data_IF_494048725832
#
_entry.id   IF_494048725832
#
_cell.length_a   1.000
_cell.length_b   1.000
_cell.length_c   1.000
_cell.angle_alpha   90.00
_cell.angle_beta   90.00
_cell.angle_gamma   90.00
#
_symmetry.space_group_name_H-M   'P 1'
#
loop_
_entity.id
_entity.type
_entity.pdbx_description
1 polymer ?
#
# COMPACT_ATOMS: atom_id res chain seq x y z
N UNK A 1 -25.16 10.55 -12.70
CA UNK A 1 -24.50 9.62 -12.08
C UNK A 1 -23.20 8.87 -12.52
N UNK A 2 -22.27 8.77 -12.33
CA UNK A 2 -20.96 8.53 -12.80
C UNK A 2 -21.18 7.08 -12.52
N UNK A 3 -20.88 6.30 -13.74
CA UNK A 3 -21.29 4.42 -13.40
C UNK A 3 -19.80 4.10 -13.07
N UNK A 4 -19.62 3.19 -12.13
CA UNK A 4 -18.91 2.51 -11.26
C UNK A 4 -18.08 1.41 -12.27
N UNK A 5 -18.35 1.86 -13.63
CA UNK A 5 -17.38 1.09 -14.94
C UNK A 5 -15.82 0.76 -14.75
N UNK A 6 -15.27 -0.22 -14.40
CA UNK A 6 -13.68 -0.18 -14.42
C UNK A 6 -13.06 0.08 -15.69
N UNK A 7 -11.66 0.60 -15.53
CA UNK A 7 -11.32 1.31 -17.02
C UNK A 7 -11.04 0.74 -18.01
N UNK A 8 -10.65 0.90 -19.20
CA UNK A 8 -10.01 -0.08 -19.94
C UNK A 8 -9.12 -0.98 -20.41
N UNK A 9 -8.10 -0.84 -19.21
CA UNK A 9 -6.93 -1.56 -19.18
C UNK A 9 -7.49 -3.06 -18.43
N UNK A 10 -8.25 -2.59 -17.58
CA UNK A 10 -8.10 -3.61 -16.40
C UNK A 10 -9.06 -4.93 -17.26
N UNK A 11 -10.22 -4.29 -18.01
CA UNK A 11 -11.26 -5.14 -18.21
C UNK A 11 -10.20 -5.86 -19.87
N UNK A 12 -9.49 -5.24 -20.29
CA UNK A 12 -8.90 -5.69 -21.41
C UNK A 12 -7.65 -6.75 -21.02
N UNK A 13 -6.63 -7.02 -19.46
CA UNK A 13 -6.27 -7.69 -18.92
C UNK A 13 -7.02 -9.19 -18.66
N UNK A 14 -8.26 -8.49 -18.10
CA UNK A 14 -8.83 -10.06 -17.35
C UNK A 14 -9.91 -10.30 -19.01
N UNK A 15 -10.03 -9.93 -20.12
CA UNK A 15 -10.23 -10.33 -21.28
C UNK A 15 -8.82 -11.46 -21.68
N UNK A 16 -7.93 -10.89 -21.65
CA UNK A 16 -6.52 -11.53 -21.88
C UNK A 16 -6.37 -13.04 -21.18
N UNK A 17 -6.33 -12.55 -19.84
CA UNK A 17 -6.21 -13.94 -18.57
C UNK A 17 -7.51 -14.76 -19.13
N UNK A 18 -8.59 -14.61 -19.59
CA UNK A 18 -9.71 -15.61 -19.67
C UNK A 18 -9.49 -16.53 -21.04
N UNK A 19 -8.32 -15.72 -22.36
CA UNK A 19 -8.28 -16.26 -23.45
C UNK A 19 -7.25 -17.58 -23.21
N UNK A 20 -6.25 -17.03 -22.20
CA UNK A 20 -4.94 -17.59 -21.89
C UNK A 20 -5.62 -18.59 -21.77
N UNK A 21 -6.56 -18.87 -20.25
CA UNK A 21 -7.10 -19.86 -19.81
C UNK A 21 -7.71 -20.76 -20.42
N UNK A 22 -8.16 -20.61 -21.42
CA UNK A 22 -8.68 -21.18 -22.37
C UNK A 22 -8.15 -22.11 -23.50
N UNK A 23 -6.62 -21.52 -23.23
CA UNK A 23 -5.56 -22.20 -24.40
C UNK A 23 -5.28 -21.07 -25.48
N UNK A 24 -6.27 -19.80 -25.63
CA UNK A 24 -6.24 -18.75 -26.85
C UNK A 24 -4.96 -18.05 -26.95
N UNK A 25 -3.83 -18.55 -26.62
CA UNK A 25 -2.66 -18.08 -26.71
C UNK A 25 -1.60 -18.63 -27.89
N UNK A 26 -1.43 -17.40 -28.98
CA UNK A 26 -1.48 -16.24 -28.80
C UNK A 26 -2.94 -15.59 -29.59
N UNK A 27 -3.66 -14.46 -29.05
CA UNK A 27 -5.23 -14.13 -29.16
C UNK A 27 -4.53 -13.26 -29.90
N UNK A 28 -6.11 -12.57 -31.37
CA UNK A 28 -6.21 -11.97 -31.59
C UNK A 28 -6.96 -10.71 -31.47
N UNK A 29 -6.42 -9.20 -31.58
CA UNK A 29 -7.00 -8.40 -31.04
C UNK A 29 -8.70 -8.38 -31.23
N UNK A 30 -9.07 -8.74 -32.50
CA UNK A 30 -10.63 -9.32 -32.55
C UNK A 30 -11.32 -10.09 -30.97
N UNK A 31 -10.56 -11.34 -30.90
CA UNK A 31 -10.60 -11.96 -29.67
C UNK A 31 -10.50 -11.49 -28.14
N UNK A 32 -9.40 -10.45 -28.12
CA UNK A 32 -9.57 -9.62 -27.49
C UNK A 32 -10.94 -8.99 -26.55
N UNK A 33 -11.18 -7.99 -27.66
CA UNK A 33 -12.20 -7.24 -28.14
C UNK A 33 -13.60 -7.71 -27.81
N UNK A 34 -13.52 -9.19 -28.66
CA UNK A 34 -15.29 -9.84 -28.41
C UNK A 34 -15.44 -10.28 -26.76
N UNK A 35 -14.14 -10.44 -26.28
CA UNK A 35 -13.42 -11.13 -24.65
C UNK A 35 -14.39 -10.21 -24.16
N UNK A 36 -14.20 -8.74 -24.16
CA UNK A 36 -14.16 -7.22 -23.27
C UNK A 36 -15.55 -7.45 -23.54
N UNK A 37 -16.07 -7.39 -24.60
CA UNK A 37 -17.61 -7.05 -25.00
C UNK A 37 -19.40 -8.20 -24.39
N UNK A 38 -18.47 -9.54 -24.31
CA UNK A 38 -19.32 -10.41 -23.40
C UNK A 38 -20.14 -9.76 -21.97
N UNK A 39 -18.84 -8.78 -21.95
CA UNK A 39 -19.61 -8.22 -20.31
C UNK A 39 -19.39 -6.58 -20.35
N UNK A 40 -19.00 -6.30 -21.40
CA UNK A 40 -19.31 -4.71 -21.31
C UNK A 40 -19.12 -4.26 -22.98
N UNK A 41 -20.88 -4.41 -23.44
CA UNK A 41 -20.78 -4.71 -25.14
C UNK A 41 -20.64 -2.87 -25.14
N UNK A 42 -21.28 -2.34 -24.40
CA UNK A 42 -21.10 -0.29 -24.93
C UNK A 42 -19.69 0.13 -25.27
N UNK A 43 -18.70 -0.75 -24.84
CA UNK A 43 -17.40 -0.37 -24.89
C UNK A 43 -16.69 -0.24 -26.67
N UNK A 44 -16.65 1.09 -26.55
CA UNK A 44 -16.38 1.46 -28.45
C UNK A 44 -15.05 0.72 -28.52
N UNK A 45 -14.62 0.02 -29.63
CA UNK A 45 -13.51 -0.07 -29.69
C UNK A 45 -12.22 1.15 -30.30
N UNK A 46 -12.55 2.30 -30.78
CA UNK A 46 -11.69 3.36 -30.99
C UNK A 46 -11.52 3.81 -29.42
N UNK A 47 -11.92 3.55 -28.17
CA UNK A 47 -11.39 3.99 -26.89
C UNK A 47 -10.76 2.52 -26.64
N UNK A 48 -10.84 1.01 -26.87
CA UNK A 48 -9.50 0.00 -26.57
C UNK A 48 -8.49 -0.42 -27.23
N UNK A 49 -8.76 -0.04 -28.50
CA UNK A 49 -7.45 -0.08 -29.59
C UNK A 49 -6.10 0.61 -28.98
N UNK A 50 -6.42 1.96 -29.34
CA UNK A 50 -5.45 2.81 -28.29
C UNK A 50 -5.04 2.23 -26.95
N UNK A 51 -5.82 1.96 -26.21
CA UNK A 51 -5.15 0.78 -24.98
C UNK A 51 -4.40 -0.35 -24.92
N UNK A 52 -4.93 -0.98 -25.89
CA UNK A 52 -4.48 -2.23 -26.09
C UNK A 52 -2.84 -2.04 -27.05
N UNK A 53 -2.57 -1.04 -27.24
CA UNK A 53 -1.51 -0.38 -28.45
C UNK A 53 -0.58 0.12 -26.85
N UNK A 54 -1.57 0.78 -25.87
CA UNK A 54 -0.42 1.58 -24.83
C UNK A 54 0.41 0.71 -23.88
N UNK A 55 -0.63 -0.69 -23.75
CA UNK A 55 -0.17 -2.00 -22.90
C UNK A 55 0.85 -3.04 -23.78
N UNK A 56 1.22 -2.71 -24.33
CA UNK A 56 1.75 -3.70 -24.92
C UNK A 56 3.63 -3.50 -25.49
N UNK A 57 4.23 -3.89 -24.68
CA UNK A 57 5.60 -3.66 -24.60
C UNK A 57 6.57 -3.64 -25.82
N UNK A 58 6.02 -4.20 -27.26
CA UNK A 58 6.81 -3.97 -28.24
C UNK A 58 5.95 -3.13 -29.30
N UNK A 59 5.29 -2.54 -28.98
CA UNK A 59 4.77 -1.94 -30.15
C UNK A 59 4.77 -0.08 -29.54
N UNK A 60 5.39 0.61 -30.54
CA UNK A 60 5.68 2.18 -30.43
C UNK A 60 4.08 2.96 -30.77
N UNK A 61 4.35 3.89 -30.50
CA UNK A 61 2.62 5.02 -29.59
C UNK A 61 1.90 4.35 -29.16
N UNK A 62 0.37 5.11 -28.71
CA UNK A 62 0.00 4.90 -27.23
C UNK A 62 -0.23 5.73 -26.50
N UNK A 63 -1.28 5.90 -25.96
CA UNK A 63 -1.43 7.44 -25.19
C UNK A 63 -0.72 7.68 -23.93
N UNK A 64 0.13 8.17 -23.69
CA UNK A 64 1.12 8.40 -22.64
C UNK A 64 0.76 8.68 -21.37
N UNK A 65 0.67 7.88 -20.63
CA UNK A 65 0.20 8.19 -19.45
C UNK A 65 -0.46 6.81 -18.27
N UNK A 66 -0.58 5.78 -19.29
CA UNK A 66 -1.33 4.74 -18.14
C UNK A 66 -0.54 3.66 -17.20
N UNK A 67 -0.91 3.13 -16.30
CA UNK A 67 -1.10 2.50 -15.00
C UNK A 67 -0.95 1.17 -16.19
N UNK A 68 0.06 0.00 -16.85
CA UNK A 68 0.47 -1.60 -16.82
C UNK A 68 1.07 -1.47 -18.07
N UNK A 69 2.40 -0.50 -18.61
CA UNK A 69 2.79 -0.98 -19.48
C UNK A 69 3.10 -2.37 -19.98
N UNK A 70 3.26 -3.39 -19.54
CA UNK A 70 3.41 -4.79 -19.46
C UNK A 70 2.74 -5.44 -19.49
N UNK A 71 2.01 -5.13 -19.71
CA UNK A 71 0.65 -6.82 -19.94
C UNK A 71 0.58 -7.82 -21.14
N UNK A 72 1.45 -6.96 -22.33
CA UNK A 72 1.19 -7.88 -23.85
C UNK A 72 2.42 -7.34 -24.13
N UNK A 73 2.43 -8.87 -24.85
CA UNK A 73 3.44 -9.03 -25.81
C UNK A 73 2.99 -9.01 -27.57
N UNK A 74 3.24 -8.54 -28.35
CA UNK A 74 2.91 -8.62 -29.76
C UNK A 74 3.91 -9.58 -30.56
N UNK A 75 3.35 -10.82 -30.84
CA UNK A 75 3.88 -12.15 -30.96
C UNK A 75 3.80 -11.83 -32.81
N UNK A 76 3.03 -11.59 -33.24
CA UNK A 76 2.60 -11.53 -35.02
C UNK A 76 1.96 -10.03 -35.20
N UNK A 77 1.47 -9.84 -36.55
CA UNK A 77 0.64 -8.92 -36.49
C UNK A 77 -0.92 -8.81 -36.61
N UNK A 78 -1.15 -8.50 -35.35
CA UNK A 78 -2.38 -8.32 -34.27
C UNK A 78 -2.80 -9.23 -33.44
N UNK A 79 -1.25 -10.46 -33.48
CA UNK A 79 -1.29 -11.30 -32.45
C UNK A 79 -0.28 -10.53 -31.14
N UNK A 80 -1.53 -11.19 -29.74
CA UNK A 80 -0.65 -10.57 -28.71
C UNK A 80 -0.98 -12.20 -27.91
N UNK A 81 0.06 -11.76 -27.01
CA UNK A 81 0.18 -12.95 -25.49
C UNK A 81 0.23 -12.09 -24.75
N UNK A 82 -0.29 -12.51 -23.12
CA UNK A 82 -0.19 -12.14 -21.83
C UNK A 82 1.00 -12.32 -21.78
N UNK A 83 1.85 -11.39 -21.23
CA UNK A 83 3.03 -11.58 -20.40
C UNK A 83 2.89 -12.16 -18.87
N UNK A 84 2.88 -13.30 -18.81
CA UNK A 84 3.19 -13.86 -17.72
C UNK A 84 4.36 -13.26 -16.94
N UNK A 85 4.40 -13.04 -15.54
CA UNK A 85 5.43 -12.78 -14.73
C UNK A 85 6.39 -13.90 -15.08
N UNK A 86 7.70 -13.88 -15.16
CA UNK A 86 8.93 -14.90 -15.63
C UNK A 86 8.62 -16.28 -14.78
N UNK A 87 8.03 -17.30 -15.21
CA UNK A 87 8.03 -18.23 -14.41
C UNK A 87 9.20 -18.88 -13.90
N UNK A 88 9.03 -19.19 -11.84
CA UNK A 88 10.15 -19.77 -11.47
C UNK A 88 11.01 -20.73 -12.05
N UNK A 89 12.43 -20.10 -12.62
CA UNK A 89 13.50 -21.08 -12.96
C UNK A 89 14.14 -21.87 -11.65
N UNK A 90 14.24 -23.19 -12.05
CA UNK A 90 14.32 -23.91 -11.23
C UNK A 90 15.98 -23.54 -10.27
N UNK A 91 16.08 -23.62 -9.30
CA UNK A 91 17.51 -24.13 -8.30
C UNK A 91 18.62 -22.94 -9.10
N UNK A 92 18.64 -22.28 -7.94
CA UNK A 92 20.27 -22.35 -7.58
C UNK A 92 19.62 -22.01 -5.89
N UNK A 93 20.29 -23.24 -5.05
CA UNK A 93 20.60 -22.84 -3.53
C UNK A 93 21.24 -22.28 -2.77
N UNK A 94 20.28 -21.26 -2.50
CA UNK A 94 20.90 -19.89 -1.92
C UNK A 94 20.39 -20.43 -0.46
N UNK A 95 21.10 -21.28 0.36
CA UNK A 95 20.95 -21.30 1.76
C UNK A 95 19.58 -20.48 2.91
N UNK A 96 19.02 -20.93 3.28
CA UNK A 96 17.71 -20.42 3.58
C UNK A 96 18.57 -19.97 4.65
N UNK A 97 19.14 -18.65 4.90
CA UNK A 97 19.02 -17.62 6.63
C UNK A 97 16.77 -17.44 6.82
N UNK A 98 16.51 -18.39 8.12
CA UNK A 98 15.62 -18.62 8.09
C UNK A 98 14.76 -17.31 8.48
N UNK A 99 13.79 -17.67 7.02
CA UNK A 99 12.97 -16.26 7.42
C UNK A 99 11.88 -17.23 8.01
N UNK A 100 11.70 -16.98 9.56
CA UNK A 100 10.63 -18.12 10.36
C UNK A 100 9.78 -16.86 10.23
N UNK A 101 8.97 -17.67 9.35
CA UNK A 101 7.17 -16.63 9.62
C UNK A 101 7.06 -17.02 10.97
N UNK A 102 6.81 -16.26 11.98
CA UNK A 102 6.16 -16.23 13.34
C UNK A 102 5.31 -15.12 12.96
N UNK A 103 3.91 -15.98 13.04
CA UNK A 103 2.77 -14.99 13.23
C UNK A 103 2.81 -14.85 14.72
N UNK A 104 2.96 -13.70 15.34
CA UNK A 104 2.75 -13.39 16.38
C UNK A 104 1.21 -12.10 16.34
N UNK A 105 0.94 -13.26 17.08
CA UNK A 105 -0.71 -12.78 17.33
C UNK A 105 -0.18 -11.14 18.09
N UNK A 106 -0.53 -10.12 17.97
CA UNK A 106 -0.53 -8.96 18.93
C UNK A 106 -2.32 -8.96 18.96
N UNK A 107 -2.52 -9.92 19.93
CA UNK A 107 -3.92 -9.90 20.73
C UNK A 107 -5.03 -9.78 19.65
N UNK A 108 -5.84 -10.32 19.05
CA UNK A 108 -6.73 -10.64 18.77
C UNK A 108 -7.21 -12.28 19.23
N UNK A 109 -7.99 -13.09 20.15
CA UNK A 109 -8.57 -14.30 20.73
C UNK A 109 -8.92 -14.59 19.43
N UNK A 110 -8.74 -16.09 19.45
CA UNK A 110 -9.31 -17.02 18.78
C UNK A 110 -10.72 -17.15 18.34
N UNK A 111 -11.29 -16.72 17.63
CA UNK A 111 -12.82 -17.22 17.46
C UNK A 111 -13.27 -16.33 16.95
N UNK A 112 -13.45 -16.49 15.50
CA UNK A 112 -14.22 -15.64 14.46
C UNK A 112 -14.75 -14.21 15.19
N UNK A 113 -13.63 -13.64 15.46
CA UNK A 113 -13.95 -12.04 15.53
C UNK A 113 -13.85 -11.46 14.23
N UNK A 114 -15.62 -10.57 13.90
CA UNK A 114 -15.69 -10.16 13.18
C UNK A 114 -14.26 -8.85 13.44
N UNK A 115 -13.83 -8.55 11.84
CA UNK A 115 -12.96 -7.68 11.63
C UNK A 115 -13.47 -5.84 11.96
N UNK A 116 -12.75 -5.36 12.69
CA UNK A 116 -13.57 -3.58 13.13
C UNK A 116 -13.59 -3.35 11.48
N UNK A 117 -14.12 -2.24 11.48
CA UNK A 117 -13.97 -1.31 10.43
C UNK A 117 -12.85 -0.31 10.34
N UNK A 118 -12.47 0.18 9.44
CA UNK A 118 -11.08 1.26 8.89
C UNK A 118 -11.54 1.90 10.17
N UNK A 119 -9.98 2.33 11.01
CA UNK A 119 -9.37 2.89 11.63
C UNK A 119 -9.42 4.28 11.02
N UNK A 120 -10.20 5.45 11.81
CA UNK A 120 -9.57 6.78 11.51
C UNK A 120 -9.17 7.47 12.67
N UNK A 121 -8.02 8.29 12.01
CA UNK A 121 -7.20 9.03 13.45
C UNK A 121 -7.57 10.79 12.43
N UNK A 122 -7.91 11.72 13.27
CA UNK A 122 -7.87 12.84 13.34
C UNK A 122 -6.43 13.42 14.12
N UNK A 123 -6.10 14.45 13.60
CA UNK A 123 -4.72 15.46 14.51
C UNK A 123 -5.89 16.72 14.14
N UNK A 124 -6.13 17.20 15.66
CA UNK A 124 -6.47 18.77 15.64
C UNK A 124 -5.20 19.55 16.33
N UNK A 125 -4.58 20.50 14.87
CA UNK A 125 -3.20 20.78 14.96
C UNK A 125 -3.02 22.23 15.78
N UNK A 126 -4.16 23.08 15.84
CA UNK A 126 -4.66 23.98 16.78
C UNK A 126 -4.74 23.71 18.09
N UNK A 127 -5.71 22.78 18.19
CA UNK A 127 -5.69 21.83 19.78
C UNK A 127 -4.48 20.93 20.25
N UNK A 128 -3.84 20.95 19.45
CA UNK A 128 -2.53 19.99 19.62
C UNK A 128 -3.35 18.64 20.03
N UNK A 129 -3.98 17.89 19.55
CA UNK A 129 -4.84 16.73 20.18
C UNK A 129 -4.55 15.57 19.15
N UNK A 130 -4.47 14.50 19.63
CA UNK A 130 -4.75 13.13 18.49
C UNK A 130 -5.73 12.61 19.13
N UNK A 131 -6.68 12.15 18.33
CA UNK A 131 -8.00 11.25 18.59
C UNK A 131 -7.78 10.08 17.66
N UNK A 132 -7.52 9.02 18.63
CA UNK A 132 -7.45 7.77 17.84
C UNK A 132 -8.56 6.46 18.41
N UNK A 133 -8.78 5.32 17.53
CA UNK A 133 -10.02 4.58 17.87
C UNK A 133 -10.26 4.35 19.51
N UNK A 134 -8.74 4.46 20.39
CA UNK A 134 -8.97 4.01 22.07
C UNK A 134 -9.06 5.60 22.39
N UNK A 135 -9.17 6.56 22.54
CA UNK A 135 -9.64 7.89 22.74
C UNK A 135 -8.84 9.19 22.40
N UNK A 136 -8.97 9.94 23.04
CA UNK A 136 -8.33 11.42 22.72
C UNK A 136 -6.77 11.23 23.37
N UNK A 137 -5.63 11.73 22.66
CA UNK A 137 -4.53 11.95 23.56
C UNK A 137 -4.19 13.70 23.19
N UNK A 138 -3.61 14.37 24.40
CA UNK A 138 -2.91 15.20 23.89
C UNK A 138 -1.30 15.17 23.65
N UNK A 139 -1.24 15.88 22.48
CA UNK A 139 0.57 16.33 21.58
C UNK A 139 1.29 16.98 22.41
N UNK A 140 2.59 17.01 22.86
CA UNK A 140 3.80 17.17 23.17
C UNK A 140 3.77 18.40 22.18
N UNK A 141 3.81 17.89 20.81
CA UNK A 141 4.63 18.72 19.80
C UNK A 141 3.27 17.87 18.48
N UNK A 142 3.01 19.56 17.34
CA UNK A 142 1.71 19.25 16.42
C UNK A 142 2.78 20.03 15.62
N UNK A 143 3.23 19.54 14.63
CA UNK A 143 3.50 20.98 13.44
C UNK A 143 3.31 20.64 11.87
N UNK A 144 3.23 21.47 11.27
CA UNK A 144 3.39 20.85 9.76
C UNK A 144 4.70 21.28 9.28
N UNK A 145 5.31 20.52 8.58
CA UNK A 145 6.34 20.05 7.76
C UNK A 145 5.75 20.52 5.76
N UNK A 146 6.05 21.09 5.50
CA UNK A 146 5.64 21.18 3.91
C UNK A 146 4.27 20.91 4.11
N UNK A 147 3.97 19.49 2.93
CA UNK A 147 3.06 19.02 3.03
C UNK A 147 2.83 18.07 3.73
N UNK A 148 3.25 18.19 4.92
CA UNK A 148 3.00 16.59 5.79
C UNK A 148 3.13 16.79 7.13
N UNK A 149 2.35 16.28 7.56
CA UNK A 149 2.15 16.22 9.29
C UNK A 149 3.06 15.73 10.15
N UNK A 150 3.64 16.13 11.60
CA UNK A 150 4.60 15.65 12.42
C UNK A 150 3.99 16.01 13.74
N UNK A 151 4.10 14.76 14.84
CA UNK A 151 3.20 14.58 16.11
C UNK A 151 4.34 14.11 17.11
N UNK A 152 4.44 14.44 18.08
CA UNK A 152 4.77 13.31 19.00
C UNK A 152 3.91 13.24 20.48
N UNK A 153 4.01 12.31 20.81
CA UNK A 153 2.81 12.53 22.07
C UNK A 153 2.98 11.13 22.96
N UNK A 154 3.12 11.15 24.12
CA UNK A 154 2.61 9.56 25.39
C UNK A 154 1.48 8.97 24.47
N UNK A 155 1.79 7.51 24.79
CA UNK A 155 0.86 6.53 24.42
C UNK A 155 -0.10 6.12 25.24
N UNK A 156 -1.71 6.69 25.18
CA UNK A 156 -2.62 5.95 26.02
C UNK A 156 -2.42 4.78 26.39
N UNK A 157 -2.46 4.67 27.87
CA UNK A 157 -2.79 3.27 28.18
C UNK A 157 -1.96 1.77 28.18
N UNK A 158 -0.97 2.03 27.63
CA UNK A 158 -0.18 0.61 26.85
C UNK A 158 0.68 0.28 28.02
N UNK A 159 0.87 -1.20 28.29
CA UNK A 159 1.64 -1.96 29.31
C UNK A 159 3.47 -1.33 28.37
N UNK A 160 3.48 -1.46 27.38
CA UNK A 160 5.06 -1.38 27.39
C UNK A 160 5.72 -0.27 26.42
N UNK A 161 4.71 0.52 25.37
CA UNK A 161 4.97 1.62 24.75
C UNK A 161 4.34 2.96 25.66
N UNK A 162 5.59 3.98 25.78
CA UNK A 162 5.45 5.18 26.80
C UNK A 162 5.03 6.59 26.23
N UNK A 163 5.59 6.79 24.42
CA UNK A 163 5.93 7.82 23.83
C UNK A 163 5.88 7.09 22.54
N UNK A 164 5.23 8.00 21.62
CA UNK A 164 5.48 8.02 20.13
C UNK A 164 5.33 9.16 19.50
N UNK A 165 6.07 9.12 17.92
CA UNK A 165 6.34 10.13 17.32
C UNK A 165 5.54 9.71 15.72
N UNK A 166 5.13 10.54 15.12
CA UNK A 166 4.70 10.01 13.60
C UNK A 166 4.15 11.27 12.62
N UNK A 167 4.88 10.48 11.76
CA UNK A 167 5.19 11.33 10.32
C UNK A 167 3.98 10.97 9.35
N UNK A 168 3.28 11.91 9.10
CA UNK A 168 2.29 11.43 8.21
C UNK A 168 2.57 12.38 6.82
N UNK A 169 2.60 11.24 6.11
CA UNK A 169 3.04 11.56 4.34
C UNK A 169 1.95 11.52 3.33
N UNK A 170 0.80 12.21 3.29
CA UNK A 170 -0.28 11.98 2.35
C UNK A 170 0.17 11.68 0.40
N UNK A 171 1.40 12.31 0.32
CA UNK A 171 1.86 11.89 -1.07
C UNK A 171 2.41 10.84 -1.34
N UNK A 172 2.78 9.41 0.01
CA UNK A 172 3.03 8.59 -0.33
C UNK A 172 2.06 7.36 0.44
N UNK A 173 0.83 7.87 1.17
CA UNK A 173 0.00 6.79 1.68
C UNK A 173 0.45 6.35 2.90
N UNK A 174 1.39 6.84 3.82
CA UNK A 174 2.15 6.32 4.76
C UNK A 174 2.11 7.19 6.18
N UNK A 175 1.86 7.10 6.98
CA UNK A 175 2.10 7.34 8.64
C UNK A 175 3.56 6.94 9.22
N UNK A 176 4.33 7.12 9.26
CA UNK A 176 6.16 6.59 9.74
C UNK A 176 5.96 7.17 11.09
N UNK A 177 6.46 5.86 11.90
CA UNK A 177 6.12 5.79 13.39
C UNK A 177 7.73 5.72 14.06
N UNK A 178 7.85 6.22 15.25
CA UNK A 178 8.67 6.09 16.13
C UNK A 178 8.14 5.47 17.83
N UNK A 179 8.41 4.68 18.11
CA UNK A 179 7.41 4.06 19.62
C UNK A 179 8.83 4.16 20.25
N UNK A 180 8.59 3.88 21.59
CA UNK A 180 9.70 4.25 22.38
C UNK A 180 9.31 3.61 23.85
N UNK A 181 9.56 3.13 24.45
CA UNK A 181 9.15 2.12 25.92
C UNK A 181 9.59 3.58 26.90
N UNK A 182 9.47 3.27 28.30
CA UNK A 182 9.55 3.91 29.49
C UNK A 182 11.10 4.19 29.73
N UNK A 183 12.17 3.62 29.33
CA UNK A 183 13.43 3.78 29.54
C UNK A 183 14.08 4.57 28.20
N UNK A 184 12.86 5.14 27.43
CA UNK A 184 13.35 5.67 26.15
C UNK A 184 14.22 4.87 25.04
N UNK A 185 14.09 3.58 25.49
CA UNK A 185 14.78 2.56 24.46
C UNK A 185 13.56 2.67 23.08
N UNK A 186 14.23 2.66 21.78
CA UNK A 186 12.95 2.55 20.37
C UNK A 186 12.49 0.91 20.57
N UNK A 187 11.53 0.64 20.81
CA UNK A 187 10.64 -0.64 20.60
C UNK A 187 11.03 -1.24 18.87
N UNK A 188 10.73 -0.71 18.13
CA UNK A 188 11.22 -1.44 17.14
C UNK A 188 12.05 -0.05 16.22
N UNK A 189 12.83 -0.09 14.96
CA UNK A 189 13.64 0.89 14.71
C UNK A 189 12.09 1.86 14.03
N UNK A 190 11.66 1.31 13.26
CA UNK A 190 10.43 1.88 12.40
C UNK A 190 9.04 1.42 12.60
N UNK A 191 8.30 2.04 12.58
CA UNK A 191 6.67 1.05 12.54
C UNK A 191 5.77 2.03 11.40
N UNK A 192 5.04 1.86 10.36
CA UNK A 192 4.92 2.37 9.10
C UNK A 192 3.57 1.68 8.71
N UNK A 193 2.25 2.72 8.76
CA UNK A 193 0.93 2.65 8.80
C UNK A 193 0.69 2.86 7.39
N UNK A 194 -0.32 1.79 6.37
CA UNK A 194 -0.43 2.37 4.88
C UNK A 194 -2.03 3.45 5.13
N UNK A 195 -1.82 4.20 4.55
CA UNK A 195 -3.02 5.00 5.04
C UNK A 195 -3.86 6.18 4.26
N UNK A 196 -4.95 5.99 4.15
CA UNK A 196 -5.05 7.12 2.81
C UNK A 196 -5.44 8.65 3.76
N UNK A 197 -4.50 9.86 3.56
CA UNK A 197 -4.42 10.66 4.45
C UNK A 197 -4.68 12.14 3.58
N UNK A 198 -5.70 12.60 4.48
CA UNK A 198 -6.57 14.08 3.79
C UNK A 198 -5.83 15.13 4.50
N UNK A 199 -5.30 15.88 4.45
CA UNK A 199 -4.46 16.97 4.49
C UNK A 199 -5.75 17.63 5.31
N UNK A 200 -5.72 18.92 6.31
CA UNK A 200 -6.52 20.18 6.39
C UNK A 200 -5.69 21.31 6.76
N UNK A 201 -6.09 22.26 6.85
CA UNK A 201 -5.89 23.66 7.38
C UNK A 201 -5.48 23.31 9.35
N UNK A 202 -6.67 22.70 9.79
CA UNK A 202 -6.42 22.72 11.05
C UNK A 202 -6.98 21.41 11.72
N UNK A 203 -7.48 20.59 10.43
CA UNK A 203 -7.76 19.12 11.02
C UNK A 203 -7.33 18.18 9.45
N UNK A 204 -6.55 17.27 10.27
CA UNK A 204 -6.26 15.90 9.85
C UNK A 204 -6.67 14.58 9.32
N UNK A 205 -7.43 13.93 9.02
CA UNK A 205 -7.67 12.77 8.84
C UNK A 205 -7.01 12.11 8.25
N UNK A 206 -6.77 10.68 9.19
CA UNK A 206 -6.09 9.65 8.07
C UNK A 206 -6.90 7.96 8.61
N UNK A 207 -7.16 7.66 7.56
CA UNK A 207 -7.66 6.31 7.13
C UNK A 207 -6.93 5.09 7.04
N UNK A 208 -6.91 4.57 8.48
CA UNK A 208 -5.67 3.00 8.58
C UNK A 208 -6.36 1.83 7.66
N UNK A 209 -5.77 1.49 6.76
CA UNK A 209 -5.45 0.84 5.31
C UNK A 209 -5.24 -0.61 6.37
N UNK A 210 -5.23 -0.92 7.45
CA UNK A 210 -4.58 -2.37 8.18
C UNK A 210 -3.08 -2.65 7.66
N UNK A 211 -2.51 -2.67 6.47
CA UNK A 211 -1.30 -3.08 6.50
C UNK A 211 -0.59 -2.57 7.22
N UNK A 212 0.64 -3.16 8.06
CA UNK A 212 1.89 -2.34 8.04
C UNK A 212 2.93 -2.94 7.96
N UNK A 213 4.53 -1.93 7.73
CA UNK A 213 5.60 -2.54 7.94
C UNK A 213 6.36 -2.14 8.83
N UNK A 214 6.84 -3.20 9.77
CA UNK A 214 7.57 -3.36 10.39
C UNK A 214 8.98 -3.37 10.37
N UNK A 215 10.03 -2.78 10.92
CA UNK A 215 11.19 -3.05 10.26
C UNK A 215 12.21 -2.68 11.95
N UNK A 216 12.36 -4.10 12.46
CA UNK A 216 12.91 -4.31 13.57
C UNK A 216 14.61 -3.45 13.86
N UNK A 217 14.77 -3.51 15.66
CA UNK A 217 15.89 -3.11 15.48
C UNK A 217 17.14 -3.67 14.90
N UNK A 218 16.95 -4.73 14.47
CA UNK A 218 18.43 -5.39 13.54
C UNK A 218 18.14 -4.98 12.20
N UNK A 219 17.19 -4.51 11.71
CA UNK A 219 17.36 -4.20 10.43
C UNK A 219 16.08 -5.23 9.90
N UNK A 220 15.88 -6.30 10.61
CA UNK A 220 14.37 -6.90 9.96
C UNK A 220 13.58 -6.51 9.68
N UNK A 221 12.87 -6.43 8.11
CA UNK A 221 11.77 -5.86 7.98
C UNK A 221 10.45 -7.54 7.45
N UNK A 222 9.64 -6.54 8.22
CA UNK A 222 8.31 -7.56 7.86
C UNK A 222 6.87 -6.49 7.71
N UNK A 223 6.39 -7.27 6.87
CA UNK A 223 4.69 -6.90 6.70
C UNK A 223 3.54 -7.39 7.88
N UNK A 224 2.84 -6.86 8.54
CA UNK A 224 1.83 -7.52 9.52
C UNK A 224 0.52 -7.37 8.67
N UNK A 225 -0.35 -7.75 9.60
CA UNK A 225 -1.86 -7.78 9.38
C UNK A 225 -2.47 -8.07 8.67
N UNK A 226 -1.98 -8.77 7.08
CA UNK A 226 -2.34 -9.02 5.80
C UNK A 226 -3.41 -9.77 6.03
N UNK A 227 -3.62 -10.17 6.97
CA UNK A 227 -5.32 -11.56 7.47
C UNK A 227 -6.35 -10.48 7.48
N UNK A 228 -5.94 -9.36 8.56
CA UNK A 228 -7.22 -8.25 9.03
C UNK A 228 -7.55 -7.58 7.40
N UNK A 229 -6.48 -7.11 6.99
CA UNK A 229 -6.54 -6.46 5.63
C UNK A 229 -7.24 -7.46 4.63
N UNK A 230 -7.03 -8.35 4.32
CA UNK A 230 -7.84 -9.45 3.97
C UNK A 230 -9.44 -9.56 4.20
N UNK A 231 -9.38 -9.58 5.53
CA UNK A 231 -10.65 -9.67 6.26
C UNK A 231 -11.48 -8.66 5.85
N UNK A 232 -10.99 -7.21 6.07
CA UNK A 232 -11.93 -5.90 6.01
C UNK A 232 -12.01 -6.04 4.39
N UNK A 233 -11.35 -6.48 3.51
CA UNK A 233 -11.83 -6.44 2.05
C UNK A 233 -13.20 -7.24 1.98
N UNK A 234 -12.71 -9.02 2.27
CA UNK A 234 -14.06 -9.41 1.80
C UNK A 234 -15.48 -8.99 2.72
N UNK A 235 -15.47 -8.59 3.99
CA UNK A 235 -16.39 -7.80 4.74
C UNK A 235 -16.98 -6.27 4.24
N UNK A 236 -15.98 -5.75 3.19
CA UNK A 236 -16.61 -4.48 2.94
C UNK A 236 -16.33 -3.02 3.26
N UNK A 237 -15.51 -3.40 4.31
CA UNK A 237 -15.08 -2.14 5.05
C UNK A 237 -13.67 -1.18 4.64
N UNK A 238 -13.08 -1.93 3.02
CA UNK A 238 -12.48 -1.12 2.18
C UNK A 238 -13.17 -2.13 0.92
N UNK A 239 -12.81 -0.60 0.27
CA UNK A 239 -13.42 -0.70 -1.06
C UNK A 239 -12.44 -1.51 -2.32
N UNK A 240 -12.35 -2.12 -3.49
CA UNK A 240 -11.46 -2.61 -3.96
C UNK A 240 -10.30 -1.55 -4.75
N UNK A 241 -10.82 -0.09 -4.52
CA UNK A 241 -9.88 0.37 -5.12
C UNK A 241 -8.75 1.06 -3.74
N UNK A 242 -9.01 0.56 -2.35
CA UNK A 242 -8.32 1.42 -1.44
C UNK A 242 -7.61 0.26 -1.05
N UNK A 243 -8.69 -0.90 -1.08
CA UNK A 243 -7.53 -2.46 -1.02
C UNK A 243 -6.47 -2.22 -2.16
N UNK A 244 -6.62 -2.07 -3.32
CA UNK A 244 -5.25 -2.04 -4.27
C UNK A 244 -4.62 -0.53 -4.17
N UNK A 245 -4.96 0.61 -3.79
CA UNK A 245 -4.55 1.80 -3.17
C UNK A 245 -3.08 1.07 -1.77
N UNK A 246 -3.93 0.94 -1.03
CA UNK A 246 -3.16 -0.34 0.15
C UNK A 246 -1.88 -0.80 -0.09
N UNK A 247 -2.13 -2.25 -1.23
CA UNK A 247 -1.50 -3.16 -2.09
C UNK A 247 -0.24 -2.45 -2.40
N UNK A 248 -0.63 -1.02 -3.96
CA UNK A 248 0.57 -0.50 -4.24
C UNK A 248 1.27 -0.08 -3.39
N UNK A 249 1.23 1.05 -1.59
CA UNK A 249 1.69 1.31 -1.18
C UNK A 249 2.54 0.65 -0.40
N UNK A 250 1.84 -0.91 0.21
CA UNK A 250 2.88 -1.52 0.72
C UNK A 250 3.65 -2.02 -0.29
N UNK A 251 4.15 -2.72 -1.62
CA UNK A 251 4.90 -2.93 -2.63
C UNK A 251 5.63 -1.86 -2.47
N UNK A 252 5.54 -0.78 -3.55
CA UNK A 252 6.49 0.38 -3.46
C UNK A 252 7.30 1.14 -2.55
N UNK A 253 6.55 0.38 -1.21
CA UNK A 253 7.10 0.79 0.43
C UNK A 253 8.99 -0.22 0.29
N UNK A 254 8.38 -1.42 0.04
CA UNK A 254 9.42 -2.88 0.38
C UNK A 254 10.29 -2.52 -0.84
N UNK A 255 9.65 -2.32 -2.02
CA UNK A 255 10.53 -2.13 -3.25
C UNK A 255 11.61 -1.30 -2.60
N UNK A 256 11.09 -0.44 -2.57
CA UNK A 256 12.27 0.74 -2.45
C UNK A 256 13.53 0.57 -0.92
N UNK A 257 13.24 -0.11 -0.25
CA UNK A 257 13.86 0.08 1.25
C UNK A 257 14.57 -1.31 0.92
N UNK A 258 14.30 -2.24 0.04
CA UNK A 258 15.26 -3.31 -0.20
C UNK A 258 15.98 -2.96 -0.85
N UNK A 259 16.42 -1.95 -1.85
CA UNK A 259 17.40 -1.14 -2.45
C UNK A 259 18.19 -0.90 -1.60
N UNK A 260 17.82 -0.95 -0.81
CA UNK A 260 18.86 0.14 0.70
C UNK A 260 18.85 -0.17 1.92
N UNK A 261 19.05 -1.80 1.74
CA UNK A 261 18.98 -2.07 2.97
C UNK A 261 18.08 -2.12 4.69
N UNK A 262 16.73 -1.83 3.51
CA UNK A 262 15.49 -1.73 4.87
C UNK A 262 15.71 -0.54 5.47
N UNK A 263 17.02 0.90 4.83
CA UNK A 263 17.37 1.76 5.60
C UNK A 263 15.82 3.36 5.30
N UNK A 264 14.79 3.09 6.50
CA UNK A 264 14.26 4.24 6.13
C UNK A 264 14.21 5.13 6.12
N UNK A 265 15.45 5.72 7.09
CA UNK A 265 15.99 6.85 6.88
C UNK A 265 16.44 7.62 5.11
N UNK A 266 17.51 6.46 5.03
CA UNK A 266 17.40 6.91 3.27
C UNK A 266 16.10 6.88 2.04
N UNK A 267 15.26 6.18 2.63
CA UNK A 267 14.02 5.92 1.71
C UNK A 267 12.96 7.46 1.89
N UNK A 268 13.24 7.99 3.11
CA UNK A 268 12.52 9.26 3.51
C UNK A 268 12.99 10.15 2.64
N UNK A 269 14.55 10.46 2.74
CA UNK A 269 15.83 11.39 2.28
C UNK A 269 15.18 11.38 0.60
N UNK A 270 15.27 10.48 0.01
CA UNK A 270 15.04 10.34 -1.51
C UNK A 270 13.67 11.03 -2.09
N UNK A 271 12.68 10.69 -0.85
CA UNK A 271 11.11 11.64 -0.98
C UNK A 271 11.72 13.01 -0.27
N UNK A 272 12.50 13.80 -0.18
CA UNK A 272 13.13 15.11 0.45
C UNK A 272 12.41 15.04 1.50
N UNK A 273 12.31 14.20 2.40
CA UNK A 273 11.31 14.45 3.89
C UNK A 273 12.32 13.73 4.47
N UNK A 274 12.27 15.10 6.26
CA UNK A 274 13.29 14.46 7.33
C UNK A 274 12.76 13.76 8.13
N UNK A 275 12.95 13.23 9.26
CA UNK A 275 12.11 12.64 10.41
C UNK A 275 12.63 13.29 11.19
N UNK A 276 11.61 14.47 12.34
CA UNK A 276 12.17 14.96 13.20
C UNK A 276 13.11 14.29 14.57
N UNK A 277 14.39 14.56 14.69
CA UNK A 277 15.07 14.48 15.81
C UNK A 277 14.32 14.71 16.75
N UNK A 278 13.29 14.11 17.28
CA UNK A 278 12.78 14.82 18.37
C UNK A 278 13.93 13.13 19.66
N UNK A 279 14.07 13.73 20.96
CA UNK A 279 14.56 12.33 22.08
C UNK A 279 13.51 12.71 22.46
N UNK A 280 12.80 11.34 23.25
CA UNK A 280 11.72 11.22 23.82
C UNK A 280 11.85 12.18 25.32
N UNK A 281 10.68 13.29 25.60
CA UNK A 281 11.07 13.54 26.83
C UNK A 281 11.20 12.84 28.39
N UNK A 282 12.43 12.77 28.92
CA UNK A 282 13.11 12.04 29.66
C UNK A 282 11.78 12.31 30.70
N UNK A 283 10.91 11.00 31.37
CA UNK A 283 9.60 11.25 32.24
C UNK A 283 10.48 12.10 33.40
N UNK A 284 9.17 12.66 33.83
CA UNK A 284 9.60 13.12 35.26
C UNK A 284 9.08 11.67 36.21
#
# INVERSE_FOLDING_TARGET
MPTNEPPNWMVLRDAAQKLTHRGLTPFTRSQLIATVHERYPDRGESSLNPMIQGMTVNLKGGAPGGIGKEIFRSVGRGLFELLEPPARSATQEVTPGAITLQAHASGSENGAATIHPVREQRVDVTAKRHHVWNGTAECDEVSLRSSNLYLARRVNRHAVLAYMQSLFLPALGLIVNRFFERDGSPHWQWFVDVAHIQPGDTIWLARDFYLDVVIELDGTLRVEDTDEFIAAVREGHLTAQEAEFALSVTHDLINALQRHGNSMATFLEEHGVAFPDATPLASP
#
